data_IF_845394242169
#
_entry.id   IF_845394242169
#
_cell.length_a   1.000
_cell.length_b   1.000
_cell.length_c   1.000
_cell.angle_alpha   90.00
_cell.angle_beta   90.00
_cell.angle_gamma   90.00
#
_symmetry.space_group_name_H-M   'P 1'
#
loop_
_entity.id
_entity.type
_entity.pdbx_description
1 polymer ?
#
# COMPACT_ATOMS: atom_id res chain seq x y z
N UNK A 1 -15.67 22.91 14.47
CA UNK A 1 -14.07 22.68 13.25
C UNK A 1 -14.63 20.71 13.66
N UNK A 2 -15.12 20.49 11.78
CA UNK A 2 -15.05 19.12 11.22
C UNK A 2 -13.87 18.49 11.93
N UNK A 3 -13.45 17.38 12.54
CA UNK A 3 -12.42 16.27 13.22
C UNK A 3 -11.42 15.91 11.55
N UNK A 4 -10.86 16.65 11.08
CA UNK A 4 -10.44 16.64 10.02
C UNK A 4 -9.34 14.98 9.93
N UNK A 5 -9.72 14.10 9.42
CA UNK A 5 -9.10 12.66 9.48
C UNK A 5 -8.29 12.68 9.43
N UNK A 6 -7.30 12.21 9.66
CA UNK A 6 -5.79 12.08 9.75
C UNK A 6 -5.25 10.82 8.71
N UNK A 7 -5.10 11.13 7.71
CA UNK A 7 -5.04 9.62 6.40
C UNK A 7 -4.25 8.57 7.14
N UNK A 8 -2.97 9.06 7.68
CA UNK A 8 -2.16 8.29 8.55
C UNK A 8 -2.78 7.78 9.62
N UNK A 9 -3.11 8.31 10.38
CA UNK A 9 -4.06 7.50 11.44
C UNK A 9 -5.40 6.60 10.88
N UNK A 10 -5.77 6.68 10.02
CA UNK A 10 -6.41 6.03 9.69
C UNK A 10 -6.10 4.29 9.05
N UNK A 11 -4.76 5.05 8.20
CA UNK A 11 -4.25 3.46 7.71
C UNK A 11 -3.66 3.03 8.88
N UNK A 12 -2.91 3.34 9.86
CA UNK A 12 -2.36 2.98 10.95
C UNK A 12 -3.54 2.35 11.53
N UNK A 13 -4.67 2.60 11.90
CA UNK A 13 -5.98 1.54 12.47
C UNK A 13 -6.11 0.32 11.57
N UNK A 14 -5.98 0.72 9.83
CA UNK A 14 -6.78 -0.12 9.24
C UNK A 14 -5.57 -1.73 8.81
N UNK A 15 -4.09 -0.92 8.98
CA UNK A 15 -3.38 -2.00 8.93
C UNK A 15 -3.59 -2.63 10.62
N UNK A 16 -3.37 -2.52 11.55
CA UNK A 16 -3.33 -2.84 13.24
C UNK A 16 -4.78 -3.53 13.00
N UNK A 17 -5.82 -3.34 12.35
CA UNK A 17 -6.83 -4.36 12.26
C UNK A 17 -6.21 -5.80 11.57
N UNK A 18 -5.75 -5.64 10.60
CA UNK A 18 -5.42 -6.65 9.29
C UNK A 18 -4.28 -7.26 10.09
N UNK A 19 -3.36 -7.00 10.65
CA UNK A 19 -1.97 -7.96 11.19
C UNK A 19 -2.56 -8.41 12.93
N UNK A 20 -3.35 -7.17 13.53
CA UNK A 20 -3.36 -8.12 15.18
C UNK A 20 -4.85 -8.63 15.23
N UNK A 21 -5.78 -8.31 14.31
CA UNK A 21 -6.94 -8.70 14.53
C UNK A 21 -7.24 -10.22 13.25
N UNK A 22 -6.48 -9.98 11.88
CA UNK A 22 -7.21 -11.27 11.57
C UNK A 22 -7.69 -10.54 10.51
N UNK A 23 -8.61 -9.25 10.22
CA UNK A 23 -9.65 -8.71 9.57
C UNK A 23 -8.74 -8.58 8.06
N UNK A 24 -9.73 -8.65 7.22
CA UNK A 24 -9.68 -8.76 5.68
C UNK A 24 -9.34 -7.01 5.25
N UNK A 25 -8.53 -7.06 4.88
CA UNK A 25 -8.32 -4.98 4.38
C UNK A 25 -9.52 -4.66 3.28
N UNK A 26 -9.83 -5.60 2.71
CA UNK A 26 -11.70 -4.67 2.12
C UNK A 26 -12.66 -4.35 2.77
N UNK A 27 -12.66 -5.56 3.64
CA UNK A 27 -14.12 -5.05 4.81
C UNK A 27 -13.50 -3.93 5.61
N UNK A 28 -12.53 -3.41 5.63
CA UNK A 28 -11.44 -2.20 6.76
C UNK A 28 -11.70 -0.77 5.87
N UNK A 29 -11.32 -1.24 4.79
CA UNK A 29 -10.95 0.22 3.80
C UNK A 29 -12.15 0.61 3.25
N UNK A 30 -13.53 0.16 3.42
CA UNK A 30 -14.50 0.46 2.35
C UNK A 30 -15.22 1.94 3.39
N UNK A 31 -15.39 1.17 4.55
CA UNK A 31 -16.45 2.13 5.46
C UNK A 31 -15.06 3.62 6.15
N UNK A 32 -13.50 3.35 5.71
CA UNK A 32 -12.72 4.39 6.07
C UNK A 32 -12.93 5.24 4.91
N UNK A 33 -12.77 4.82 3.75
CA UNK A 33 -12.60 5.73 2.31
C UNK A 33 -14.23 6.27 2.44
N UNK A 34 -15.28 6.17 2.94
CA UNK A 34 -16.37 7.21 3.30
C UNK A 34 -16.18 7.99 3.98
N UNK A 35 -15.16 8.09 4.95
CA UNK A 35 -14.87 9.16 5.68
C UNK A 35 -13.80 10.52 5.78
N UNK A 36 -13.40 10.13 3.81
CA UNK A 36 -12.55 10.91 3.42
C UNK A 36 -13.10 11.60 1.82
N UNK A 37 -12.83 12.12 1.93
CA UNK A 37 -12.71 13.25 0.53
C UNK A 37 -12.72 12.31 -0.87
N UNK A 38 -12.98 12.33 -1.40
CA UNK A 38 -12.50 11.35 -2.66
C UNK A 38 -10.96 11.90 -2.92
N UNK A 39 -10.57 12.55 -3.44
CA UNK A 39 -9.11 13.00 -3.50
C UNK A 39 -7.92 12.32 -2.61
N UNK A 40 -8.90 12.01 -1.50
CA UNK A 40 -7.83 11.40 -0.44
C UNK A 40 -8.24 10.31 -0.66
N UNK A 41 -9.27 9.43 -1.26
CA UNK A 41 -9.22 8.05 -1.65
C UNK A 41 -8.09 7.33 -1.67
N UNK A 42 -7.40 7.55 -2.59
CA UNK A 42 -6.42 7.34 -3.06
C UNK A 42 -5.23 6.78 -2.91
N UNK A 43 -4.79 8.08 -2.04
CA UNK A 43 -3.66 8.32 -0.81
C UNK A 43 -4.08 6.88 0.45
N UNK A 44 -5.36 7.11 0.96
CA UNK A 44 -5.50 6.02 2.00
C UNK A 44 -5.51 4.77 1.36
N UNK A 45 -5.52 4.19 0.27
CA UNK A 45 -5.39 3.23 -0.31
C UNK A 45 -4.00 2.50 -0.68
N UNK A 46 -3.86 3.49 -1.12
CA UNK A 46 -1.91 3.37 -1.10
C UNK A 46 -1.30 3.03 0.58
N UNK A 47 -1.49 3.53 1.22
CA UNK A 47 -1.13 3.80 2.31
C UNK A 47 -1.13 2.36 2.67
N UNK A 48 -2.52 2.15 2.92
CA UNK A 48 -2.74 0.77 3.60
C UNK A 48 -2.61 -0.31 2.75
N UNK A 49 -2.48 -0.44 1.68
CA UNK A 49 -1.97 -1.87 0.17
C UNK A 49 -0.39 -1.38 0.64
N UNK A 50 0.40 -0.50 0.58
CA UNK A 50 1.77 -0.08 0.63
C UNK A 50 2.42 -0.87 1.79
N UNK A 51 1.85 -0.71 2.93
CA UNK A 51 2.10 -0.77 4.58
C UNK A 51 2.20 -2.13 4.35
N UNK A 52 1.29 -2.56 4.17
CA UNK A 52 0.79 -4.74 4.38
C UNK A 52 2.26 -5.05 3.26
N UNK A 53 2.03 -4.60 1.92
CA UNK A 53 3.27 -5.74 0.92
C UNK A 53 4.42 -4.99 1.92
N UNK A 54 5.17 -3.99 2.28
CA UNK A 54 6.50 -4.25 2.70
C UNK A 54 6.34 -4.16 4.04
N UNK A 55 5.75 -4.96 4.86
CA UNK A 55 5.47 -4.76 6.12
C UNK A 55 6.76 -5.50 6.89
N UNK A 56 7.65 -6.33 6.55
CA UNK A 56 8.51 -7.01 6.68
C UNK A 56 9.68 -5.86 6.66
N UNK A 57 9.61 -5.40 5.53
CA UNK A 57 10.97 -3.98 5.68
C UNK A 57 10.41 -2.89 6.96
N UNK A 58 9.15 -2.78 7.12
CA UNK A 58 9.10 -1.95 7.77
C UNK A 58 9.39 -2.16 9.54
N UNK A 59 8.83 -3.34 9.80
CA UNK A 59 9.51 -4.03 11.36
C UNK A 59 10.56 -4.38 11.52
N UNK A 60 11.55 -4.81 10.25
CA UNK A 60 12.59 -5.14 10.13
C UNK A 60 13.27 -3.57 10.51
N UNK A 61 12.87 -2.41 9.92
CA UNK A 61 13.38 -0.97 10.58
C UNK A 61 12.97 -0.63 11.91
N UNK A 62 11.75 -1.03 11.97
CA UNK A 62 10.91 -0.71 13.33
C UNK A 62 12.22 -1.66 14.64
N UNK A 63 12.83 -2.78 14.30
CA UNK A 63 13.59 -3.22 15.36
C UNK A 63 14.66 -2.85 15.45
N UNK A 64 15.93 -1.97 14.19
CA UNK A 64 16.57 -1.24 14.14
C UNK A 64 16.54 -0.11 14.77
N UNK A 65 15.79 0.40 14.99
CA UNK A 65 15.71 1.67 15.54
C UNK A 65 15.03 2.25 17.15
N UNK A 66 14.29 0.93 17.21
CA UNK A 66 13.75 0.81 18.61
C UNK A 66 14.50 -0.16 19.18
N UNK A 67 15.15 0.29 20.64
CA UNK A 67 15.70 -0.50 21.53
C UNK A 67 13.78 -1.82 22.21
N UNK A 68 12.78 -0.89 22.18
CA UNK A 68 11.55 -1.24 22.44
C UNK A 68 10.48 -0.96 21.47
N UNK A 69 10.68 -1.75 20.81
CA UNK A 69 9.01 -1.40 19.90
C UNK A 69 7.85 -1.18 20.56
N UNK A 70 7.16 -0.61 20.32
CA UNK A 70 5.30 0.01 20.40
C UNK A 70 4.64 -1.27 21.03
N UNK A 71 4.10 -1.67 22.08
CA UNK A 71 3.35 -3.03 22.30
C UNK A 71 2.12 -2.24 23.06
N UNK A 72 1.14 -3.32 23.24
CA UNK A 72 -0.45 -3.31 24.38
C UNK A 72 -0.78 -1.58 23.47
N UNK A 73 -1.33 -0.82 24.38
CA UNK A 73 -2.10 0.09 24.84
C UNK A 73 -1.32 1.07 23.56
N UNK A 74 -0.08 0.85 22.96
CA UNK A 74 0.32 2.00 21.87
C UNK A 74 0.48 1.33 21.01
N UNK A 75 0.33 0.25 20.47
CA UNK A 75 0.45 -0.95 18.95
C UNK A 75 -0.16 0.06 18.08
N UNK A 76 -1.31 0.60 18.47
CA UNK A 76 -1.50 1.98 16.82
C UNK A 76 -0.51 2.92 16.62
N UNK A 77 0.39 3.03 17.38
CA UNK A 77 1.76 4.16 17.11
C UNK A 77 2.84 3.45 16.49
N UNK A 78 2.66 2.23 16.57
CA UNK A 78 3.86 1.37 16.05
C UNK A 78 3.51 1.45 14.49
N UNK A 79 1.82 0.93 13.92
CA UNK A 79 1.51 1.08 12.76
C UNK A 79 1.61 2.43 11.97
N UNK A 80 1.24 3.45 13.12
CA UNK A 80 1.93 4.93 12.49
C UNK A 80 3.14 5.53 12.29
N UNK A 81 3.93 4.61 13.00
CA UNK A 81 5.50 4.71 12.50
C UNK A 81 5.91 4.30 11.20
N UNK A 82 5.12 3.19 10.50
CA UNK A 82 5.05 2.23 9.84
C UNK A 82 4.83 2.72 8.67
N UNK A 83 3.59 3.94 9.08
CA UNK A 83 3.16 4.57 7.50
C UNK A 83 4.25 5.57 7.10
N UNK A 84 5.12 6.15 8.27
CA UNK A 84 5.85 7.07 8.39
C UNK A 84 7.08 6.51 7.36
N UNK A 85 7.77 5.28 7.75
CA UNK A 85 8.45 4.89 7.14
C UNK A 85 7.88 4.43 5.60
N UNK A 86 6.95 4.35 5.35
CA UNK A 86 6.16 3.59 4.16
C UNK A 86 6.30 4.99 3.09
N UNK A 87 6.30 5.92 3.57
CA UNK A 87 5.54 7.35 2.61
C UNK A 87 7.12 8.11 2.54
N UNK A 88 8.15 7.99 3.54
CA UNK A 88 9.68 8.57 2.83
C UNK A 88 10.11 7.31 2.33
N UNK A 89 9.67 6.43 2.24
CA UNK A 89 10.53 4.98 1.00
C UNK A 89 10.10 5.17 -0.37
N UNK A 90 8.39 5.23 -0.30
CA UNK A 90 7.77 4.77 -1.59
C UNK A 90 7.07 5.23 -2.25
N UNK A 91 7.04 6.93 -1.48
CA UNK A 91 5.59 7.74 -1.97
C UNK A 91 6.62 8.91 -2.25
N UNK A 92 5.92 9.97 -3.38
CA UNK A 92 6.34 11.27 -3.56
C UNK A 92 6.31 11.96 -2.65
N UNK A 93 5.67 11.59 -1.73
CA UNK A 93 5.01 13.20 -0.63
C UNK A 93 6.68 13.64 -0.03
N UNK A 94 6.85 15.34 -0.35
CA UNK A 94 8.22 15.81 0.65
C UNK A 94 8.07 15.41 1.85
N UNK A 95 9.29 14.59 2.20
CA UNK A 95 9.56 14.31 3.75
C UNK A 95 9.03 15.01 4.93
N UNK A 96 9.08 16.21 4.49
CA UNK A 96 8.75 17.42 5.40
C UNK A 96 7.12 17.14 5.99
N UNK A 97 6.53 17.12 4.71
CA UNK A 97 5.19 17.08 4.74
C UNK A 97 5.07 15.59 5.33
N UNK A 98 5.18 14.66 5.19
CA UNK A 98 5.15 12.84 5.35
C UNK A 98 5.46 12.74 6.86
N UNK A 99 6.84 13.49 7.67
CA UNK A 99 6.88 13.80 9.21
C UNK A 99 5.84 14.64 9.44
N UNK A 100 5.36 15.83 8.77
CA UNK A 100 4.77 16.44 9.67
C UNK A 100 2.94 15.57 9.95
N UNK A 101 2.82 15.35 8.97
CA UNK A 101 1.13 15.03 8.83
C UNK A 101 1.60 13.17 9.38
N UNK A 102 2.36 12.32 9.77
CA UNK A 102 2.96 10.80 10.54
C UNK A 102 2.19 11.76 11.91
N UNK A 103 3.40 12.74 12.80
CA UNK A 103 3.65 12.80 13.82
C UNK A 103 1.82 13.60 14.23
N UNK A 104 1.35 14.27 13.13
CA UNK A 104 0.09 14.76 13.87
C UNK A 104 -0.92 14.02 13.93
N UNK A 105 -0.50 12.48 12.96
CA UNK A 105 -1.36 11.75 13.31
C UNK A 105 -1.58 10.48 14.87
N UNK A 106 -0.63 11.12 15.28
CA UNK A 106 -0.24 10.75 16.86
C UNK A 106 -1.96 11.05 17.87
N UNK A 107 -2.31 12.52 17.37
CA UNK A 107 -3.48 13.12 18.03
C UNK A 107 -4.93 12.63 17.75
N UNK A 108 -4.70 11.82 16.24
CA UNK A 108 -5.98 11.43 15.65
C UNK A 108 -6.32 9.84 16.51
N UNK A 109 -4.71 9.45 16.55
CA UNK A 109 -5.05 7.87 17.55
C UNK A 109 -5.27 8.03 19.32
N UNK A 110 -5.55 9.37 19.17
CA UNK A 110 -5.34 9.52 20.94
C UNK A 110 -4.41 9.29 21.95
N UNK A 111 -2.25 9.67 21.21
CA UNK A 111 -1.86 9.57 21.84
C UNK A 111 -0.83 10.85 21.52
N UNK A 112 -1.21 12.60 21.56
CA UNK A 112 -0.42 13.38 21.61
C UNK A 112 0.96 13.59 21.83
N UNK A 113 1.01 12.70 23.43
CA UNK A 113 1.91 12.65 23.83
C UNK A 113 3.15 11.98 23.21
N UNK A 114 3.18 10.88 22.53
CA UNK A 114 3.81 10.97 21.66
C UNK A 114 4.27 10.89 20.41
N UNK A 115 4.08 12.57 19.79
CA UNK A 115 4.70 13.40 18.67
C UNK A 115 6.05 13.09 18.96
N UNK A 116 6.68 13.22 19.92
CA UNK A 116 8.30 13.60 20.14
C UNK A 116 8.83 12.64 19.74
N UNK A 117 8.34 11.36 20.62
CA UNK A 117 9.11 10.04 20.19
C UNK A 117 8.94 9.61 18.59
N UNK A 118 7.39 9.71 17.96
CA UNK A 118 7.58 9.64 16.86
C UNK A 118 8.26 10.47 15.69
N UNK A 119 8.10 11.64 15.78
CA UNK A 119 9.53 12.74 14.94
C UNK A 119 10.52 12.24 15.61
N UNK A 120 11.08 11.63 16.60
CA UNK A 120 12.67 11.17 17.11
C UNK A 120 12.68 10.30 15.91
N UNK A 121 11.91 9.22 15.95
CA UNK A 121 11.88 7.80 15.40
C UNK A 121 11.96 7.73 13.63
N UNK A 122 11.57 8.74 12.99
CA UNK A 122 11.43 9.10 11.99
C UNK A 122 12.79 9.68 11.36
N UNK A 123 13.35 10.84 12.13
CA UNK A 123 14.53 11.86 11.73
C UNK A 123 15.78 10.56 12.18
N UNK A 124 15.74 10.10 12.76
CA UNK A 124 16.35 8.87 13.20
C UNK A 124 16.47 8.04 12.05
N UNK A 125 15.86 7.33 11.57
CA UNK A 125 15.58 6.75 10.10
C UNK A 125 16.36 7.66 9.14
N UNK A 126 15.84 8.54 8.80
CA UNK A 126 16.32 9.56 7.93
C UNK A 126 17.85 10.35 8.05
N UNK A 127 18.27 9.74 8.62
CA UNK A 127 19.85 10.11 9.51
C UNK A 127 20.53 8.75 8.87
N UNK A 128 19.78 7.42 9.55
CA UNK A 128 20.78 6.64 9.12
C UNK A 128 20.08 5.09 7.60
N UNK A 129 19.07 6.24 7.05
CA UNK A 129 18.48 5.53 5.86
C UNK A 129 19.37 4.55 5.19
N UNK A 130 20.41 5.31 4.49
CA UNK A 130 20.99 4.20 3.53
C UNK A 130 21.76 3.51 4.17
N UNK A 131 22.49 3.40 5.35
CA UNK A 131 23.22 2.06 6.09
C UNK A 131 21.97 1.20 6.35
N UNK A 132 21.11 1.49 6.71
CA UNK A 132 19.37 0.41 7.49
C UNK A 132 19.18 -0.28 5.82
N UNK A 133 19.25 0.81 4.96
CA UNK A 133 18.80 0.07 3.21
C UNK A 133 19.77 -1.09 2.90
N UNK A 134 20.97 -0.85 2.99
CA UNK A 134 22.11 -1.52 2.55
C UNK A 134 21.91 -2.88 3.25
N UNK A 135 22.13 -3.00 4.84
CA UNK A 135 21.48 -4.01 5.79
C UNK A 135 20.40 -4.89 5.21
N UNK A 136 19.17 -4.21 5.29
CA UNK A 136 18.19 -4.81 5.21
C UNK A 136 18.19 -5.65 3.29
N UNK A 137 18.63 -4.81 2.54
CA UNK A 137 19.10 -5.62 1.29
C UNK A 137 19.69 -6.72 0.81
N UNK A 138 20.38 -7.31 2.10
CA UNK A 138 21.29 -8.98 2.40
C UNK A 138 20.56 -9.74 2.89
N UNK A 139 19.47 -9.32 3.83
CA UNK A 139 18.91 -9.75 4.92
C UNK A 139 17.66 -10.58 3.89
N UNK A 140 17.38 -11.91 4.57
CA UNK A 140 15.98 -12.66 3.79
C UNK A 140 14.14 -12.15 3.85
N UNK A 141 14.89 -11.00 4.85
CA UNK A 141 13.18 -9.98 5.13
C UNK A 141 13.07 -9.10 3.48
N UNK A 142 14.43 -8.95 2.64
CA UNK A 142 14.30 -8.10 1.30
C UNK A 142 13.13 -8.90 0.42
N UNK A 143 13.07 -10.25 0.67
CA UNK A 143 11.38 -10.99 0.16
C UNK A 143 10.13 -10.03 -0.20
N UNK A 144 9.85 -9.68 1.31
CA UNK A 144 8.80 -8.99 2.06
C UNK A 144 7.35 -10.44 2.13
N UNK A 145 7.90 -11.72 2.48
CA UNK A 145 7.44 -12.67 2.64
C UNK A 145 7.89 -13.07 3.54
N UNK A 146 6.56 -13.76 4.95
CA UNK A 146 6.93 -14.03 5.92
C UNK A 146 7.88 -15.41 5.80
N UNK A 147 8.47 -15.87 6.83
CA UNK A 147 9.54 -16.89 6.37
C UNK A 147 8.94 -18.65 6.11
N UNK A 148 8.10 -18.97 6.49
CA UNK A 148 7.07 -19.98 6.45
C UNK A 148 6.73 -20.24 4.77
N UNK A 149 6.02 -18.76 3.99
CA UNK A 149 6.24 -18.73 2.63
C UNK A 149 6.44 -19.04 2.19
N UNK A 150 8.37 -18.36 2.05
CA UNK A 150 9.02 -18.50 1.38
C UNK A 150 9.78 -19.67 0.86
N UNK A 151 9.61 -20.24 2.64
CA UNK A 151 10.22 -22.02 2.39
C UNK A 151 9.31 -22.76 1.49
N UNK A 152 7.92 -22.57 1.59
CA UNK A 152 6.95 -23.04 0.44
C UNK A 152 7.26 -22.78 -0.66
N UNK A 153 6.98 -21.48 -1.10
CA UNK A 153 7.77 -21.36 -2.40
C UNK A 153 9.21 -22.29 -3.05
N UNK A 154 10.19 -22.24 -1.73
CA UNK A 154 11.09 -22.37 -2.58
C UNK A 154 11.27 -24.07 -3.04
N UNK A 155 10.34 -25.18 -1.80
CA UNK A 155 10.04 -26.32 -2.40
C UNK A 155 9.33 -26.53 -3.06
N UNK A 156 8.03 -25.72 -3.68
CA UNK A 156 7.57 -25.81 -4.46
C UNK A 156 7.94 -25.13 -5.88
N UNK A 157 8.67 -24.38 -6.35
CA UNK A 157 9.23 -23.48 -7.26
C UNK A 157 10.56 -23.81 -7.07
N UNK A 158 11.53 -24.71 -7.09
CA UNK A 158 12.92 -24.67 -6.37
C UNK A 158 13.72 -23.66 -7.47
N UNK A 159 13.17 -23.85 -9.10
CA UNK A 159 13.56 -22.32 -9.96
C UNK A 159 13.11 -21.52 -9.77
N UNK A 160 11.83 -21.22 -9.83
CA UNK A 160 11.12 -19.97 -10.05
C UNK A 160 10.70 -19.33 -8.60
N UNK A 161 11.04 -19.62 -7.36
CA UNK A 161 10.58 -18.97 -6.19
C UNK A 161 10.79 -17.27 -6.41
N UNK A 162 12.04 -16.88 -6.70
CA UNK A 162 12.51 -15.49 -6.47
C UNK A 162 11.67 -14.80 -7.89
N UNK A 163 11.36 -15.31 -9.07
CA UNK A 163 10.44 -14.23 -10.01
C UNK A 163 8.97 -14.75 -9.20
N UNK A 164 8.52 -15.71 -8.70
CA UNK A 164 7.09 -15.40 -7.68
C UNK A 164 7.34 -14.27 -6.97
N UNK A 165 8.55 -14.34 -6.26
CA UNK A 165 8.24 -13.36 -5.15
C UNK A 165 8.22 -12.03 -5.40
N UNK A 166 9.12 -11.81 -6.63
CA UNK A 166 9.31 -10.29 -7.36
C UNK A 166 7.87 -9.76 -8.04
N UNK A 167 7.33 -11.03 -8.60
CA UNK A 167 6.34 -10.88 -9.03
C UNK A 167 5.21 -10.11 -8.20
N UNK A 168 5.19 -11.21 -7.15
CA UNK A 168 3.83 -10.62 -5.93
C UNK A 168 4.10 -9.32 -5.77
N UNK A 169 5.28 -9.03 -5.20
CA UNK A 169 5.52 -7.70 -4.79
C UNK A 169 5.14 -6.16 -5.78
N UNK A 170 5.18 -7.09 -7.16
CA UNK A 170 5.25 -5.52 -8.04
C UNK A 170 3.67 -4.86 -7.36
N UNK A 171 3.61 -3.73 -8.42
CA UNK A 171 2.23 -3.03 -8.35
C UNK A 171 1.08 -3.81 -9.02
N UNK A 172 -0.12 -4.29 -8.44
CA UNK A 172 -1.04 -5.18 -9.09
C UNK A 172 -1.07 -4.48 -10.92
N UNK A 173 -1.40 -4.84 -12.12
CA UNK A 173 -1.73 -4.67 -13.51
C UNK A 173 -3.35 -4.85 -13.38
N UNK A 174 -3.67 -3.39 -13.94
CA UNK A 174 -5.55 -3.30 -13.92
C UNK A 174 -6.10 -3.83 -14.78
N UNK A 175 -6.17 -5.81 -14.97
CA UNK A 175 -7.07 -6.25 -15.76
C UNK A 175 -8.09 -5.76 -16.36
N UNK A 176 -8.87 -5.85 -16.91
CA UNK A 176 -10.26 -5.47 -17.86
C UNK A 176 -10.91 -6.50 -18.52
N UNK A 177 -11.99 -7.07 -18.15
CA UNK A 177 -12.77 -8.08 -19.39
C UNK A 177 -13.35 -7.16 -19.98
N UNK A 178 -13.30 -7.34 -21.51
CA UNK A 178 -14.53 -6.26 -22.48
C UNK A 178 -15.74 -7.69 -22.63
N UNK A 179 -16.78 -6.93 -22.12
CA UNK A 179 -17.98 -7.69 -22.48
C UNK A 179 -18.86 -8.05 -23.98
N UNK A 180 -18.28 -9.30 -24.69
CA UNK A 180 -18.22 -9.65 -26.45
C UNK A 180 -19.81 -8.92 -26.65
N UNK A 181 -21.10 -8.82 -25.95
CA UNK A 181 -22.18 -8.24 -26.05
C UNK A 181 -22.45 -7.39 -26.89
N UNK A 182 -21.61 -6.82 -26.36
CA UNK A 182 -21.57 -4.87 -26.74
C UNK A 182 -20.48 -4.69 -27.77
N UNK A 183 -19.04 -5.07 -27.72
CA UNK A 183 -18.15 -4.84 -28.04
C UNK A 183 -17.05 -5.89 -28.38
N UNK A 184 -16.45 -6.33 -29.86
CA UNK A 184 -14.92 -6.86 -29.69
C UNK A 184 -14.13 -5.77 -28.90
N UNK A 185 -13.31 -6.95 -28.40
CA UNK A 185 -11.78 -6.26 -27.64
C UNK A 185 -11.34 -5.45 -27.88
N UNK A 186 -10.51 -5.41 -29.34
CA UNK A 186 -10.01 -4.52 -30.31
C UNK A 186 -11.24 -3.17 -30.69
N UNK A 187 -12.47 -3.53 -30.97
CA UNK A 187 -13.53 -2.11 -30.87
C UNK A 187 -13.49 -1.41 -29.09
N UNK A 188 -13.53 -2.02 -28.65
CA UNK A 188 -13.32 -1.50 -26.82
C UNK A 188 -12.12 -0.77 -26.60
N UNK A 189 -11.06 -1.36 -27.24
CA UNK A 189 -9.53 -0.66 -27.41
C UNK A 189 -9.56 0.70 -28.11
N UNK A 190 -10.17 0.72 -29.28
CA UNK A 190 -10.27 2.06 -29.85
C UNK A 190 -11.27 2.97 -28.88
N UNK A 191 -12.03 2.34 -27.85
CA UNK A 191 -12.87 3.57 -27.47
C UNK A 191 -11.81 4.23 -26.17
N UNK A 192 -11.54 2.76 -25.51
CA UNK A 192 -10.03 3.58 -24.57
C UNK A 192 -9.15 4.67 -25.16
N UNK A 193 -8.48 3.88 -26.48
CA UNK A 193 -7.66 5.30 -26.79
C UNK A 193 -8.54 7.22 -27.69
N UNK A 194 -9.79 6.75 -27.31
CA UNK A 194 -10.20 7.80 -27.85
C UNK A 194 -10.41 8.96 -26.73
N UNK A 195 -10.71 8.36 -25.13
CA UNK A 195 -10.99 8.92 -24.21
C UNK A 195 -9.81 8.90 -23.46
N UNK A 196 -8.40 9.04 -24.25
CA UNK A 196 -6.97 9.28 -24.18
C UNK A 196 -6.33 8.38 -23.01
N UNK A 197 -7.20 7.43 -22.93
CA UNK A 197 -6.26 6.06 -22.12
C UNK A 197 -5.50 5.01 -23.02
N UNK A 198 -4.91 4.35 -22.80
CA UNK A 198 -3.87 3.18 -23.02
C UNK A 198 -4.46 1.80 -22.76
N UNK A 199 -4.37 0.81 -23.30
CA UNK A 199 -4.58 -0.30 -23.24
C UNK A 199 -4.15 -1.47 -23.91
N UNK A 200 -3.96 -2.97 -23.56
CA UNK A 200 -2.82 -3.75 -24.11
C UNK A 200 -4.12 -5.41 -24.37
N UNK A 201 -3.93 -5.98 -25.46
CA UNK A 201 -4.46 -6.99 -25.28
C UNK A 201 -3.53 -8.14 -24.83
N UNK A 202 -3.96 -9.37 -24.74
CA UNK A 202 -3.09 -10.36 -24.22
C UNK A 202 -3.69 -11.77 -25.38
N UNK A 203 -2.60 -12.43 -25.95
CA UNK A 203 -2.40 -13.46 -26.75
C UNK A 203 -3.76 -14.66 -26.18
N UNK A 204 -3.34 -15.15 -24.75
CA UNK A 204 -3.81 -16.11 -24.25
C UNK A 204 -5.53 -15.55 -23.89
N UNK A 205 -5.63 -14.82 -23.68
CA UNK A 205 -6.86 -14.52 -23.28
C UNK A 205 -7.53 -13.36 -23.92
N UNK A 206 -8.55 -13.59 -24.71
CA UNK A 206 -9.19 -12.83 -25.64
C UNK A 206 -9.98 -11.88 -25.56
N UNK A 207 -10.84 -11.93 -24.17
CA UNK A 207 -11.60 -10.60 -23.95
C UNK A 207 -10.92 -9.68 -22.97
N UNK A 208 -9.63 -10.09 -22.69
CA UNK A 208 -8.73 -8.84 -21.91
C UNK A 208 -7.95 -8.04 -22.28
N UNK A 209 -8.03 -6.96 -21.48
CA UNK A 209 -7.42 -5.86 -21.84
C UNK A 209 -6.77 -4.93 -20.66
N UNK A 210 -5.43 -5.57 -20.75
CA UNK A 210 -4.33 -4.77 -20.07
C UNK A 210 -3.81 -3.35 -19.75
N UNK A 211 -4.90 -2.12 -18.72
CA UNK A 211 -4.25 -1.02 -18.60
C UNK A 211 -2.73 -0.73 -18.52
N UNK A 212 -2.60 0.51 -19.30
CA UNK A 212 -0.86 0.68 -18.89
C UNK A 212 -1.07 1.53 -18.02
N UNK A 213 -2.08 2.33 -17.13
CA UNK A 213 -2.13 2.82 -16.27
C UNK A 213 -3.36 2.43 -15.15
N UNK A 214 -3.55 2.14 -14.60
CA UNK A 214 -4.94 1.84 -13.33
C UNK A 214 -5.62 3.14 -13.38
N UNK A 215 -7.42 2.34 -13.87
CA UNK A 215 -8.28 3.53 -13.78
C UNK A 215 -9.56 3.83 -12.67
N UNK A 216 -9.88 4.73 -12.09
CA UNK A 216 -11.12 4.53 -11.66
C UNK A 216 -12.15 3.58 -12.50
N UNK A 217 -13.22 3.10 -11.43
CA UNK A 217 -14.55 2.33 -12.54
C UNK A 217 -14.88 3.62 -13.65
N UNK A 218 -15.21 4.50 -12.99
CA UNK A 218 -16.05 5.74 -13.71
C UNK A 218 -15.64 6.28 -14.87
N UNK A 219 -14.17 6.32 -15.00
CA UNK A 219 -13.53 6.22 -16.22
C UNK A 219 -13.01 5.59 -16.96
N UNK A 220 -13.72 4.57 -17.02
CA UNK A 220 -14.12 2.96 -18.22
C UNK A 220 -15.30 3.50 -18.84
N UNK A 221 -14.58 3.37 -20.67
CA UNK A 221 -16.08 3.48 -21.21
C UNK A 221 -17.03 2.72 -21.48
N UNK A 222 -18.03 3.04 -20.94
CA UNK A 222 -19.31 2.12 -20.77
C UNK A 222 -19.71 1.40 -19.81
N UNK A 223 -18.93 1.57 -18.19
CA UNK A 223 -19.09 0.86 -17.19
C UNK A 223 -20.05 1.53 -16.44
N UNK A 224 -20.37 2.96 -16.42
CA UNK A 224 -21.73 3.63 -15.97
C UNK A 224 -22.69 3.62 -17.20
N UNK A 225 -22.91 2.79 -17.77
CA UNK A 225 -25.04 2.97 -18.40
C UNK A 225 -25.93 2.91 -17.30
N UNK A 226 -25.77 3.84 -16.45
CA UNK A 226 -27.01 4.85 -15.71
C UNK A 226 -28.17 4.39 -16.35
N UNK A 227 -28.91 3.27 -16.34
CA UNK A 227 -30.25 2.99 -16.55
C UNK A 227 -31.32 3.10 -15.48
#
# INVERSE_FOLDING_TARGET
>A
MKKQNNLRSLAAQAVEQVVEQGQSLSNVLLPLQQKVADKDKALLQELCFGVLRTLSQLEWLINKLMSRPMTGKQRTVHYLIMVGFYQLLYTRVPPHAALAETVEGAVSIKRPQLKGLINGVLRQFQRQQETLLNEFATSDARFLHPGWLVKRLQNAYPTQWQHIIEANNQRPPMWLRVNRTHHTRDGWLGLLEDAGMKGYPHPDYPDSVRLETPAPVHALPGLLRVG
#
